data_IF_342439784631
#
_entry.id   IF_342439784631
#
_cell.length_a   1.000
_cell.length_b   1.000
_cell.length_c   1.000
_cell.angle_alpha   90.00
_cell.angle_beta   90.00
_cell.angle_gamma   90.00
#
_symmetry.space_group_name_H-M   'P 1'
#
loop_
_entity.id
_entity.type
_entity.pdbx_description
1 polymer ?
#
# COMPACT_ATOMS: atom_id res chain seq x y z
N UNK A 1 46.62 -24.44 -9.80
CA UNK A 1 45.74 -23.14 -8.72
C UNK A 1 46.46 -21.87 -9.47
N UNK A 2 45.02 -21.15 -9.92
CA UNK A 2 44.85 -19.76 -10.07
C UNK A 2 43.38 -19.53 -9.45
N UNK A 3 43.66 -18.20 -8.49
CA UNK A 3 42.61 -18.00 -6.99
C UNK A 3 41.96 -17.01 -8.08
N UNK A 4 40.46 -17.28 -8.45
CA UNK A 4 39.89 -15.44 -8.35
C UNK A 4 38.25 -15.76 -7.56
N UNK A 5 38.44 -15.53 -6.50
CA UNK A 5 38.29 -14.64 -5.75
C UNK A 5 36.65 -13.98 -6.49
N UNK A 6 35.84 -14.57 -6.02
CA UNK A 6 34.67 -13.77 -4.98
C UNK A 6 34.41 -12.30 -5.61
N UNK A 7 32.92 -12.00 -5.94
CA UNK A 7 31.96 -11.17 -5.97
C UNK A 7 31.02 -11.39 -5.06
N UNK A 8 31.29 -11.20 -4.10
CA UNK A 8 29.83 -10.82 -3.15
C UNK A 8 29.46 -9.48 -3.67
N UNK A 9 28.77 -9.34 -4.35
CA UNK A 9 27.15 -8.19 -3.84
C UNK A 9 26.82 -8.11 -2.92
N UNK A 10 28.27 -6.97 -1.98
CA UNK A 10 27.28 -6.33 -1.17
C UNK A 10 26.31 -5.31 -1.81
N UNK A 11 25.69 -6.20 -1.39
CA UNK A 11 24.06 -4.94 -1.02
C UNK A 11 24.20 -4.46 0.37
N UNK A 12 24.87 -3.28 0.18
CA UNK A 12 24.66 -2.19 1.04
C UNK A 12 23.33 -2.16 0.83
N UNK A 13 22.18 -2.45 1.43
CA UNK A 13 21.08 -1.48 2.12
C UNK A 13 21.20 -0.57 3.14
N UNK A 14 22.44 0.90 2.55
CA UNK A 14 21.88 2.01 3.01
C UNK A 14 20.70 2.72 2.98
N UNK A 15 19.80 2.04 3.70
CA UNK A 15 18.48 2.73 4.34
C UNK A 15 18.95 3.85 5.02
N UNK A 16 20.06 4.74 3.96
CA UNK A 16 20.00 5.63 4.97
C UNK A 16 18.39 6.53 4.80
N UNK A 17 18.48 7.07 5.87
CA UNK A 17 16.72 7.73 6.12
C UNK A 17 16.80 8.92 5.87
N UNK A 18 16.47 8.74 4.31
CA UNK A 18 15.59 9.99 3.70
C UNK A 18 14.57 10.11 4.43
N UNK A 19 14.62 11.18 5.51
CA UNK A 19 13.85 12.09 5.79
C UNK A 19 12.50 12.51 5.07
N UNK A 20 12.20 12.02 4.81
CA UNK A 20 10.58 12.86 3.57
C UNK A 20 9.71 12.65 4.58
N UNK A 21 9.32 14.07 4.94
CA UNK A 21 8.41 14.24 5.93
C UNK A 21 7.47 13.47 5.41
N UNK A 22 6.99 12.70 4.72
CA UNK A 22 5.79 11.69 4.20
C UNK A 22 5.76 10.34 4.43
N UNK A 23 6.85 10.16 4.54
CA UNK A 23 7.45 8.60 4.58
C UNK A 23 7.31 8.39 5.90
N UNK A 24 7.19 9.07 7.02
CA UNK A 24 7.40 8.80 8.68
C UNK A 24 5.69 8.63 9.07
N UNK A 25 4.81 9.39 8.50
CA UNK A 25 3.95 9.79 8.73
C UNK A 25 2.85 8.46 7.96
N UNK A 26 3.06 8.06 6.70
CA UNK A 26 2.55 6.92 5.81
C UNK A 26 2.67 5.57 6.31
N UNK A 27 4.26 5.24 6.81
CA UNK A 27 4.62 4.00 7.07
C UNK A 27 4.40 4.42 8.87
N UNK A 28 3.91 5.34 9.32
CA UNK A 28 3.10 5.30 10.62
C UNK A 28 1.80 4.85 10.49
N UNK A 29 0.99 5.30 9.84
CA UNK A 29 -0.51 4.89 9.44
C UNK A 29 -0.74 3.32 9.27
N UNK A 30 0.31 2.75 7.86
CA UNK A 30 0.33 1.68 7.72
C UNK A 30 0.26 0.64 8.84
N UNK A 31 1.29 1.23 9.56
CA UNK A 31 1.43 -0.37 10.80
C UNK A 31 0.41 0.24 11.90
N UNK A 32 -0.21 1.27 12.03
CA UNK A 32 -1.25 1.36 12.58
C UNK A 32 -2.37 0.58 12.04
N UNK A 33 -2.89 0.75 11.03
CA UNK A 33 -3.91 -0.24 10.44
C UNK A 33 -3.63 -1.51 10.80
N UNK A 34 -2.21 -1.73 10.41
CA UNK A 34 -1.78 -3.42 10.58
C UNK A 34 -1.73 -3.73 11.74
N UNK A 35 -1.87 -3.06 12.94
CA UNK A 35 -2.22 -3.46 14.50
C UNK A 35 -3.77 -3.20 14.73
N UNK A 36 -4.51 -2.76 14.05
CA UNK A 36 -5.88 -2.64 14.59
C UNK A 36 -7.00 -3.41 13.95
N UNK A 37 -7.28 -4.13 14.76
CA UNK A 37 -8.41 -5.09 14.76
C UNK A 37 -9.38 -5.28 14.57
N UNK A 38 -9.61 -4.03 14.38
CA UNK A 38 -11.31 -3.62 14.08
C UNK A 38 -10.95 -3.74 12.38
N UNK A 39 -10.16 -3.39 11.79
CA UNK A 39 -9.99 -2.78 10.68
C UNK A 39 -9.74 -4.06 9.94
N UNK A 40 -8.95 -4.78 10.53
CA UNK A 40 -8.20 -6.21 10.14
C UNK A 40 -9.49 -7.38 10.10
N UNK A 41 -10.33 -7.36 10.89
CA UNK A 41 -12.08 -7.80 10.94
C UNK A 41 -12.97 -7.03 10.57
N UNK A 42 -12.36 -6.17 9.61
CA UNK A 42 -13.59 -5.32 9.15
C UNK A 42 -14.48 -6.35 7.85
N UNK A 43 -15.42 -6.16 8.11
CA UNK A 43 -16.28 -7.33 7.04
C UNK A 43 -16.20 -6.61 5.59
N UNK A 44 -15.49 -7.19 4.31
CA UNK A 44 -15.57 -6.10 3.86
C UNK A 44 -16.78 -6.48 2.96
N UNK A 45 -17.65 -7.64 3.00
CA UNK A 45 -18.76 -8.22 2.82
C UNK A 45 -20.31 -6.83 2.82
N UNK A 46 -20.19 -6.33 4.07
CA UNK A 46 -21.06 -5.49 4.54
C UNK A 46 -20.56 -3.64 3.97
N UNK A 47 -21.51 -2.85 3.45
CA UNK A 47 -21.59 -1.70 3.61
C UNK A 47 -20.54 -0.33 4.36
N UNK A 48 -20.90 -1.15 5.81
CA UNK A 48 -20.07 -0.54 7.21
C UNK A 48 -18.64 -0.63 7.03
N UNK A 49 -18.28 -2.14 7.01
CA UNK A 49 -16.64 -2.62 6.53
C UNK A 49 -15.93 -1.78 5.29
N UNK A 50 -16.71 -1.93 3.85
CA UNK A 50 -16.15 -1.21 2.79
C UNK A 50 -16.20 0.03 3.19
N UNK A 51 -16.85 0.82 3.79
CA UNK A 51 -16.94 2.18 4.13
C UNK A 51 -15.61 2.50 4.85
N UNK A 52 -15.40 1.74 5.92
CA UNK A 52 -14.07 1.61 6.45
C UNK A 52 -13.04 1.34 6.02
N UNK A 53 -12.77 0.60 5.36
CA UNK A 53 -11.84 0.28 4.63
C UNK A 53 -11.50 1.23 3.44
N UNK A 54 -12.40 2.36 2.62
CA UNK A 54 -12.26 2.94 1.81
C UNK A 54 -11.70 4.13 2.69
N UNK A 55 -12.40 4.80 3.99
CA UNK A 55 -11.92 6.12 4.76
C UNK A 55 -10.40 5.99 4.53
N UNK A 56 -10.17 4.25 5.21
CA UNK A 56 -8.66 3.96 6.01
C UNK A 56 -7.30 4.80 4.37
N UNK A 57 -8.34 4.07 2.93
CA UNK A 57 -7.21 4.22 2.08
C UNK A 57 -7.21 5.72 1.59
N UNK A 58 -8.04 6.17 1.53
CA UNK A 58 -8.49 7.72 1.77
C UNK A 58 -7.22 8.44 2.32
N UNK A 59 -7.22 8.42 3.98
CA UNK A 59 -6.34 8.46 4.54
C UNK A 59 -4.75 8.34 4.31
N UNK A 60 -4.48 6.92 4.05
CA UNK A 60 -3.52 6.66 3.40
C UNK A 60 -2.70 7.50 2.04
N UNK A 61 -3.67 7.61 1.40
CA UNK A 61 -3.57 8.29 -0.38
C UNK A 61 -2.96 10.01 0.30
N UNK A 62 -3.93 10.49 1.04
CA UNK A 62 -3.41 11.61 1.90
C UNK A 62 -1.98 12.03 2.37
N UNK A 63 -1.57 11.03 2.72
CA UNK A 63 -0.14 10.50 3.41
C UNK A 63 1.06 9.89 2.43
N UNK A 64 0.39 9.66 1.81
CA UNK A 64 1.41 8.76 0.65
C UNK A 64 2.23 9.24 -0.06
N UNK A 65 3.45 8.55 -0.70
CA UNK A 65 3.90 9.35 -1.40
C UNK A 65 4.14 9.73 -3.19
N UNK A 66 4.07 11.09 -3.18
CA UNK A 66 3.28 11.22 -4.95
C UNK A 66 2.87 10.61 -5.70
N UNK A 67 3.84 9.66 -5.83
CA UNK A 67 3.82 8.47 -7.03
C UNK A 67 3.32 7.37 -6.46
N UNK A 68 2.44 6.89 -5.17
CA UNK A 68 1.37 6.50 -5.57
C UNK A 68 -0.04 7.04 -4.84
N UNK A 69 -0.22 8.24 -5.28
CA UNK A 69 -1.69 8.90 -5.49
C UNK A 69 -2.72 8.35 -6.17
N UNK A 70 -2.25 8.06 -6.74
CA UNK A 70 -3.55 7.60 -8.54
C UNK A 70 -3.25 6.71 -8.28
N UNK A 71 -2.38 5.67 -7.91
CA UNK A 71 -2.71 4.03 -7.09
C UNK A 71 -3.56 3.92 -6.31
N UNK A 72 -3.72 4.65 -5.11
CA UNK A 72 -4.63 4.83 -4.32
C UNK A 72 -6.35 5.62 -4.39
N UNK A 73 -5.66 6.36 -5.35
CA UNK A 73 -7.32 7.07 -5.98
C UNK A 73 -8.02 6.14 -6.87
N UNK A 74 -7.07 5.09 -7.55
CA UNK A 74 -7.72 4.06 -8.58
C UNK A 74 -8.40 2.90 -7.57
N UNK A 75 -7.85 2.58 -6.73
CA UNK A 75 -8.24 1.91 -5.58
C UNK A 75 -9.50 1.99 -4.90
N UNK A 76 -9.09 3.51 -4.33
CA UNK A 76 -10.56 4.06 -3.81
C UNK A 76 -11.41 4.21 -4.67
N UNK A 77 -11.56 4.60 -5.99
CA UNK A 77 -12.86 4.88 -6.99
C UNK A 77 -12.76 3.29 -7.49
N UNK A 78 -12.14 2.13 -7.39
CA UNK A 78 -12.58 0.97 -8.02
C UNK A 78 -13.87 0.22 -6.71
N UNK A 79 -13.09 0.15 -5.40
CA UNK A 79 -13.55 0.29 -3.90
C UNK A 79 -15.48 1.21 -4.08
N UNK A 80 -15.31 2.35 -4.66
CA UNK A 80 -16.36 3.38 -4.54
C UNK A 80 -17.51 2.79 -5.65
N UNK A 81 -17.13 2.41 -6.55
CA UNK A 81 -17.85 1.60 -7.84
C UNK A 81 -18.37 0.43 -7.82
N UNK A 82 -17.56 -0.22 -6.70
CA UNK A 82 -18.14 -1.69 -6.73
C UNK A 82 -19.82 -1.43 -5.66
N UNK A 83 -19.06 -0.47 -4.47
CA UNK A 83 -20.17 0.14 -3.24
C UNK A 83 -21.40 0.92 -4.33
N UNK A 84 -21.32 1.67 -5.00
CA UNK A 84 -22.35 2.10 -6.08
C UNK A 84 -23.16 1.13 -6.87
N UNK A 85 -22.91 -0.49 -7.44
CA UNK A 85 -23.38 -0.91 -7.91
C UNK A 85 -23.24 -1.08 -9.07
N UNK A 86 -21.78 -0.54 -9.30
CA UNK A 86 -21.11 -0.22 -10.86
C UNK A 86 -19.66 -0.98 -10.70
N UNK A 87 -19.93 -2.53 -10.68
CA UNK A 87 -18.60 -3.25 -10.87
C UNK A 87 -18.02 -3.12 -12.12
N UNK A 88 -18.73 -3.15 -13.55
CA UNK A 88 -18.57 -3.02 -14.94
C UNK A 88 -17.68 -1.53 -15.02
N UNK A 89 -17.88 -0.58 -14.45
CA UNK A 89 -16.97 0.30 -14.33
C UNK A 89 -15.38 0.12 -13.86
N UNK A 90 -15.12 -0.79 -13.01
CA UNK A 90 -13.96 -0.93 -12.70
C UNK A 90 -13.16 -1.93 -13.76
N UNK A 91 -11.75 -1.21 -13.81
CA UNK A 91 -10.83 -1.42 -14.56
C UNK A 91 -9.98 -2.70 -13.74
N UNK A 92 -10.24 -3.96 -14.09
CA UNK A 92 -9.85 -4.78 -12.88
C UNK A 92 -8.52 -4.83 -13.06
N UNK A 93 -7.52 -4.90 -14.28
CA UNK A 93 -6.38 -4.79 -14.64
C UNK A 93 -5.42 -3.48 -14.04
N UNK A 94 -6.12 -2.11 -14.12
CA UNK A 94 -5.69 -0.92 -13.19
C UNK A 94 -5.48 -1.15 -11.97
N UNK A 95 -6.86 -1.86 -11.35
CA UNK A 95 -7.04 -2.28 -9.55
C UNK A 95 -6.26 -2.87 -9.34
N UNK A 96 -5.64 -3.67 -9.76
CA UNK A 96 -5.02 -5.29 -9.49
C UNK A 96 -2.94 -4.29 -9.45
N UNK A 97 -3.03 -3.56 -10.48
CA UNK A 97 -1.57 -3.13 -10.88
C UNK A 97 -1.60 -1.79 -9.62
N UNK A 98 -2.52 -1.23 -9.25
CA UNK A 98 -3.10 0.14 -8.28
C UNK A 98 -2.31 -0.81 -7.04
N UNK A 99 -3.18 -2.07 -6.53
CA UNK A 99 -2.69 -2.94 -5.51
C UNK A 99 -1.73 -3.04 -5.18
N UNK A 100 -0.79 -4.00 -6.15
CA UNK A 100 0.62 -4.61 -6.28
C UNK A 100 1.48 -3.36 -6.16
N UNK A 101 1.64 -2.06 -6.80
CA UNK A 101 2.20 -1.01 -6.31
C UNK A 101 1.72 -0.21 -5.04
N UNK A 102 0.97 -0.52 -4.15
CA UNK A 102 1.15 0.08 -2.76
C UNK A 102 1.42 -1.22 -2.29
N UNK A 103 0.88 -2.69 -2.23
CA UNK A 103 1.34 -3.33 -1.65
C UNK A 103 3.10 -3.44 -1.48
N UNK A 104 3.29 -3.48 -2.41
CA UNK A 104 5.24 -3.74 -2.88
C UNK A 104 5.88 -2.34 -2.45
N UNK A 105 5.21 -0.88 -2.25
CA UNK A 105 5.90 0.15 -1.42
C UNK A 105 5.73 -0.14 0.18
N UNK A 106 4.77 -0.64 0.67
CA UNK A 106 4.55 -0.77 1.69
C UNK A 106 5.70 -1.84 2.04
N UNK A 107 5.62 -2.82 1.51
CA UNK A 107 6.55 -3.92 1.70
C UNK A 107 7.83 -3.06 1.79
N UNK A 108 8.77 -2.70 1.25
CA UNK A 108 9.55 -2.27 0.71
C UNK A 108 10.01 -1.29 1.09
N UNK A 109 9.29 -0.24 1.40
CA UNK A 109 9.46 0.97 2.04
C UNK A 109 9.37 1.32 3.75
N UNK A 110 8.06 0.73 3.79
CA UNK A 110 7.29 0.45 5.76
C UNK A 110 7.54 -0.66 6.51
N UNK A 111 7.98 -2.12 5.92
CA UNK A 111 8.13 -2.92 6.61
C UNK A 111 6.49 -4.07 6.77
N UNK A 112 5.67 -3.58 6.29
CA UNK A 112 4.39 -3.47 6.25
C UNK A 112 3.71 -4.70 5.11
N UNK A 113 3.23 -6.04 5.54
CA UNK A 113 2.94 -6.82 4.69
C UNK A 113 1.46 -6.82 4.62
N UNK A 114 0.89 -5.90 3.82
CA UNK A 114 -1.01 -5.63 3.23
C UNK A 114 -1.96 -6.96 2.86
N UNK A 115 -0.85 -8.22 2.57
CA UNK A 115 -1.63 -9.13 2.52
C UNK A 115 -2.22 -9.47 0.67
#
# INVERSE_FOLDING_TARGET
MKRLASLVAILVLSVGSLTSCSGDEYCGKLKDYDKDESLRNANATTTEGQRRIVAVLDDLKDSAPSELEDEYATVVSGLNSVMDGKPEDVDQRKLQDAYTAISKDAKDSCDVDMG
#
